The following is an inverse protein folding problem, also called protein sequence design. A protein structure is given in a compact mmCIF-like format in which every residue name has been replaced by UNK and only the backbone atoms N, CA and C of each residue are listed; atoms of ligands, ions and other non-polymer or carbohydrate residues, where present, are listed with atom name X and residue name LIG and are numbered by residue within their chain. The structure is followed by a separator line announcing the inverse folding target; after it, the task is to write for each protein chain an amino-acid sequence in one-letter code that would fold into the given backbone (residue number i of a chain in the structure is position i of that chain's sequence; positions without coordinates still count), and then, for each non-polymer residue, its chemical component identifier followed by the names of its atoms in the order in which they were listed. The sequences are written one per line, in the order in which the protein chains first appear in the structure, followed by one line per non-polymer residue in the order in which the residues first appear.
data_IF_845473843793
#
_entry.id   IF_845473843793
#
_cell.length_a   1.000
_cell.length_b   1.000
_cell.length_c   1.000
_cell.angle_alpha   90.00
_cell.angle_beta   90.00
_cell.angle_gamma   90.00
#
_symmetry.space_group_name_H-M   'P 1'
#
loop_
_entity.id
_entity.type
_entity.pdbx_description
1 polymer ?
#
# COMPACT_ATOMS: atom_id res chain seq x y z
N UNK A 1 -19.05 -26.57 37.08
CA UNK A 1 -18.21 -25.21 36.84
C UNK A 1 -17.43 -24.88 36.24
N UNK A 2 -16.56 -24.59 34.65
CA UNK A 2 -15.72 -24.77 33.79
C UNK A 2 -15.71 -23.74 33.95
N UNK A 3 -14.89 -22.96 34.12
CA UNK A 3 -14.34 -21.56 34.17
C UNK A 3 -13.40 -21.44 32.85
N UNK A 4 -14.53 -20.76 31.77
CA UNK A 4 -13.92 -20.51 30.08
C UNK A 4 -12.81 -19.11 30.29
N UNK A 5 -11.56 -19.20 30.07
CA UNK A 5 -10.89 -18.51 30.41
C UNK A 5 -10.96 -17.80 28.82
N UNK A 6 -10.96 -16.73 29.02
CA UNK A 6 -11.02 -15.42 27.94
C UNK A 6 -9.51 -15.04 27.67
N UNK A 7 -8.81 -15.60 26.83
CA UNK A 7 -7.79 -15.42 26.21
C UNK A 7 -7.66 -13.78 25.36
N UNK A 8 -7.93 -12.68 25.85
CA UNK A 8 -7.93 -11.55 25.05
C UNK A 8 -6.41 -11.60 24.73
N UNK A 9 -5.62 -11.32 23.49
CA UNK A 9 -4.47 -10.98 23.49
C UNK A 9 -4.37 -10.06 23.52
N UNK A 10 -2.96 -9.42 24.44
CA UNK A 10 -2.94 -8.36 24.18
C UNK A 10 -2.09 -7.66 23.14
N UNK A 11 -2.67 -7.49 22.22
CA UNK A 11 -1.80 -6.90 21.06
C UNK A 11 -0.87 -5.65 21.17
N UNK A 12 -1.45 -4.75 21.81
CA UNK A 12 -0.30 -3.70 22.83
C UNK A 12 0.65 -4.00 23.58
N UNK A 13 1.02 -5.39 23.76
CA UNK A 13 2.66 -5.59 24.58
C UNK A 13 2.98 -6.61 23.23
N UNK A 14 2.47 -6.79 22.33
CA UNK A 14 2.99 -7.40 20.95
C UNK A 14 3.77 -6.30 20.02
N UNK A 15 2.67 -5.10 20.00
CA UNK A 15 2.89 -4.09 19.21
C UNK A 15 4.33 -3.54 19.70
N UNK A 16 4.31 -3.24 20.99
CA UNK A 16 5.88 -2.28 21.54
C UNK A 16 6.62 -3.47 21.73
N UNK A 17 6.66 -4.51 21.34
CA UNK A 17 8.07 -5.00 21.93
C UNK A 17 8.13 -5.07 20.04
N UNK A 18 7.73 -5.40 19.19
CA UNK A 18 8.17 -5.41 17.45
C UNK A 18 8.58 -3.96 17.37
N UNK A 19 8.06 -3.08 17.91
CA UNK A 19 8.62 -2.01 18.09
C UNK A 19 9.74 -1.48 17.95
N UNK A 20 10.13 -1.92 19.51
CA UNK A 20 11.66 -1.63 20.51
C UNK A 20 12.66 -2.45 19.00
N UNK A 21 12.21 -4.15 19.05
CA UNK A 21 13.23 -4.64 17.61
C UNK A 21 13.36 -4.15 16.29
N UNK A 22 12.59 -3.37 15.94
CA UNK A 22 12.75 -2.68 14.53
C UNK A 22 13.57 -1.76 14.69
N UNK A 23 12.70 -0.86 16.05
CA UNK A 23 13.79 0.26 16.34
C UNK A 23 15.38 -0.15 16.24
N UNK A 24 15.74 -1.14 16.94
CA UNK A 24 17.09 -1.40 17.20
C UNK A 24 17.65 -2.11 16.08
N UNK A 25 16.85 -2.82 14.95
CA UNK A 25 17.37 -3.55 13.57
C UNK A 25 17.73 -2.31 13.08
N UNK A 26 16.62 -1.17 13.00
CA UNK A 26 17.29 -0.07 12.44
C UNK A 26 18.29 1.22 12.41
N UNK A 27 18.44 1.38 13.81
CA UNK A 27 19.31 1.94 14.37
C UNK A 27 21.09 0.97 13.83
N UNK A 28 21.07 0.10 14.01
CA UNK A 28 22.64 -0.97 13.57
C UNK A 28 22.03 -1.09 12.32
N UNK A 29 21.24 -1.28 11.52
CA UNK A 29 21.79 -1.00 9.69
C UNK A 29 22.35 0.22 9.40
N UNK A 30 21.72 1.15 10.40
CA UNK A 30 21.97 2.89 10.05
C UNK A 30 23.62 2.80 10.09
N UNK A 31 23.80 2.62 11.41
CA UNK A 31 25.62 2.34 11.87
C UNK A 31 26.03 1.61 10.65
N UNK A 32 25.85 0.65 10.33
CA UNK A 32 26.76 0.04 9.22
C UNK A 32 27.10 0.63 8.12
N UNK A 33 25.29 0.82 7.52
CA UNK A 33 25.65 1.63 6.08
C UNK A 33 26.57 2.90 6.33
N UNK A 34 26.40 3.80 7.39
CA UNK A 34 27.36 4.92 7.59
C UNK A 34 29.26 4.14 7.64
N UNK A 35 28.75 3.07 8.90
CA UNK A 35 30.59 2.63 8.45
C UNK A 35 31.28 2.21 7.12
N UNK A 36 30.38 1.68 6.44
CA UNK A 36 30.22 1.26 4.64
C UNK A 36 30.82 2.56 3.62
N UNK A 37 29.58 3.10 3.88
CA UNK A 37 30.12 4.51 3.42
C UNK A 37 31.68 5.25 3.86
N UNK A 38 31.79 5.47 4.63
CA UNK A 38 33.27 6.10 5.28
C UNK A 38 34.01 5.12 4.81
N UNK A 39 33.73 4.09 4.52
CA UNK A 39 35.55 3.38 4.20
C UNK A 39 35.53 2.82 2.83
N UNK A 40 34.14 3.16 2.17
CA UNK A 40 34.73 2.90 0.61
C UNK A 40 35.30 4.78 0.09
N UNK A 41 34.76 5.95 1.27
CA UNK A 41 35.25 7.38 1.07
C UNK A 41 37.13 7.03 0.96
N UNK A 42 37.19 6.28 2.27
CA UNK A 42 38.50 5.83 2.51
C UNK A 42 39.47 5.68 1.10
N UNK A 43 38.58 4.31 0.92
CA UNK A 43 39.19 3.27 0.03
C UNK A 43 39.25 4.11 -1.31
N UNK A 44 38.68 4.97 -1.62
CA UNK A 44 38.48 5.70 -3.07
C UNK A 44 39.76 6.63 -3.02
N UNK A 45 39.85 7.23 -1.76
CA UNK A 45 41.04 8.49 -1.58
C UNK A 45 42.30 7.46 -1.47
N UNK A 46 42.62 6.32 -0.77
CA UNK A 46 43.87 5.54 -0.71
C UNK A 46 43.93 5.42 -2.36
N UNK A 47 43.09 4.71 -3.35
CA UNK A 47 43.20 4.16 -4.44
C UNK A 47 43.80 5.26 -5.44
N UNK A 48 43.21 6.62 -5.55
CA UNK A 48 43.72 8.05 -6.53
C UNK A 48 44.91 8.56 -5.73
N UNK A 49 45.49 8.05 -4.91
CA UNK A 49 46.86 8.41 -4.13
C UNK A 49 47.65 7.42 -5.14
N UNK A 50 47.05 6.87 -5.09
CA UNK A 50 48.55 5.33 -5.71
C UNK A 50 48.38 5.16 -7.03
N UNK A 51 47.87 5.50 -7.84
CA UNK A 51 48.39 6.01 -9.12
C UNK A 51 49.20 6.52 -9.68
N UNK A 52 50.43 6.16 -10.28
CA UNK A 52 51.50 6.23 -11.38
C UNK A 52 50.94 7.11 -12.40
N UNK A 53 51.53 8.36 -12.80
CA UNK A 53 51.45 9.40 -13.69
C UNK A 53 52.08 8.07 -15.06
N UNK A 54 51.94 8.20 -16.16
CA UNK A 54 52.44 8.24 -17.01
C UNK A 54 51.45 8.31 -18.53
N UNK A 55 51.18 8.96 -19.99
CA UNK A 55 51.94 8.89 -20.80
C UNK A 55 50.48 8.60 -21.78
N UNK A 56 50.05 9.91 -22.26
CA UNK A 56 49.76 9.41 -24.02
C UNK A 56 50.61 9.45 -25.08
N UNK A 57 50.46 8.28 -26.18
CA UNK A 57 49.81 9.44 -27.56
C UNK A 57 48.39 9.39 -27.71
N UNK A 58 47.96 10.10 -28.94
CA UNK A 58 47.47 10.64 -30.02
C UNK A 58 47.43 9.60 -31.00
N UNK A 59 45.88 9.96 -31.81
CA UNK A 59 45.69 10.21 -33.07
C UNK A 59 45.17 8.66 -33.62
N UNK A 60 44.29 8.58 -34.40
CA UNK A 60 43.30 9.06 -36.04
C UNK A 60 41.88 8.55 -35.51
N UNK A 61 41.29 9.48 -36.72
CA UNK A 61 40.00 9.51 -36.92
C UNK A 61 40.03 8.09 -38.09
N UNK A 62 38.61 8.21 -38.32
CA UNK A 62 37.71 7.76 -39.49
C UNK A 62 36.11 8.18 -39.33
N UNK A 63 35.20 8.41 -40.12
CA UNK A 63 34.00 8.30 -40.03
C UNK A 63 33.37 7.22 -40.84
N UNK A 64 31.98 6.67 -40.92
CA UNK A 64 31.28 6.15 -41.63
C UNK A 64 30.15 6.10 -41.33
N UNK A 65 29.54 6.96 -42.07
CA UNK A 65 27.77 7.16 -42.80
C UNK A 65 26.94 6.54 -42.21
N UNK A 66 26.14 7.42 -41.97
CA UNK A 66 24.28 6.95 -42.02
C UNK A 66 23.50 6.17 -43.31
N UNK A 67 23.18 5.24 -43.23
CA UNK A 67 22.47 4.65 -44.16
C UNK A 67 20.93 4.41 -43.93
N UNK A 68 20.32 4.93 -44.05
CA UNK A 68 18.82 5.24 -43.77
C UNK A 68 18.28 4.38 -44.92
N UNK A 69 16.69 3.20 -44.58
CA UNK A 69 16.14 2.69 -45.01
C UNK A 69 14.66 3.09 -44.91
N UNK A 70 14.01 3.71 -45.84
CA UNK A 70 13.08 4.01 -46.72
C UNK A 70 11.75 2.46 -46.86
N UNK A 71 11.36 2.13 -46.52
CA UNK A 71 10.41 0.99 -47.15
C UNK A 71 8.86 1.88 -46.88
N UNK A 72 8.55 1.59 -48.34
CA UNK A 72 6.98 2.33 -48.84
C UNK A 72 6.35 1.16 -48.53
N UNK A 73 4.97 1.76 -48.23
CA UNK A 73 3.26 1.07 -47.97
C UNK A 73 2.88 -0.02 -48.76
N UNK A 74 2.41 -0.94 -48.38
CA UNK A 74 1.53 -1.47 -49.52
C UNK A 74 0.08 -1.93 -49.19
N UNK A 75 -0.83 -1.29 -49.34
CA UNK A 75 -1.74 -1.55 -48.88
C UNK A 75 -3.20 -2.80 -49.79
N UNK A 76 -3.19 -3.42 -48.22
CA UNK A 76 -4.02 -4.84 -48.78
C UNK A 76 -5.40 -4.08 -48.02
N UNK A 77 -7.05 -4.44 -48.27
CA UNK A 77 -8.09 -4.35 -47.76
C UNK A 77 -8.31 -5.48 -47.63
N UNK A 78 -8.91 -6.34 -46.29
CA UNK A 78 -10.08 -7.57 -46.56
C UNK A 78 -10.98 -6.69 -44.98
N UNK A 79 -11.68 -6.74 -45.59
CA UNK A 79 -13.16 -6.19 -44.21
C UNK A 79 -13.17 -8.12 -43.38
N UNK A 80 -13.21 -8.15 -42.18
CA UNK A 80 -13.91 -9.02 -41.75
C UNK A 80 -14.15 -8.05 -40.40
N UNK A 81 -15.98 -7.73 -40.31
CA UNK A 81 -16.94 -7.23 -39.61
C UNK A 81 -16.48 -8.11 -38.32
N UNK A 82 -15.73 -8.04 -37.09
CA UNK A 82 -16.03 -8.61 -35.89
C UNK A 82 -16.13 -7.65 -35.27
N UNK A 83 -17.41 -7.35 -34.22
CA UNK A 83 -18.00 -6.51 -33.51
C UNK A 83 -17.16 -6.84 -32.08
N UNK A 84 -15.93 -6.29 -31.93
CA UNK A 84 -15.62 -6.52 -30.50
C UNK A 84 -15.64 -5.38 -30.00
N UNK A 85 -16.53 -5.07 -29.46
CA UNK A 85 -17.04 -4.37 -27.91
C UNK A 85 -15.95 -3.58 -27.75
N UNK A 86 -15.32 -2.45 -28.24
CA UNK A 86 -15.06 -1.69 -27.34
C UNK A 86 -14.59 -1.34 -25.81
N UNK A 87 -14.09 -2.34 -24.71
CA UNK A 87 -13.69 -1.71 -23.55
C UNK A 87 -13.35 -0.28 -23.27
N UNK A 88 -14.27 0.74 -23.79
CA UNK A 88 -13.55 1.88 -23.41
C UNK A 88 -12.64 2.17 -21.82
N UNK A 89 -11.57 2.31 -22.72
CA UNK A 89 -10.63 2.84 -21.77
C UNK A 89 -10.94 3.58 -20.39
N UNK A 90 -11.41 3.65 -19.52
CA UNK A 90 -11.74 4.71 -18.55
C UNK A 90 -10.43 5.62 -17.99
N UNK A 91 -10.51 6.72 -18.64
CA UNK A 91 -9.82 7.82 -17.87
C UNK A 91 -9.54 8.27 -16.80
N UNK A 92 -10.49 8.14 -16.21
CA UNK A 92 -10.58 8.52 -14.60
C UNK A 92 -11.60 7.94 -14.08
N UNK A 93 -11.69 7.69 -12.96
CA UNK A 93 -12.94 7.22 -11.79
C UNK A 93 -13.72 8.35 -11.14
N UNK A 94 -13.62 9.61 -11.33
CA UNK A 94 -14.18 10.98 -10.56
C UNK A 94 -15.41 10.88 -10.16
N UNK A 95 -16.24 10.26 -11.07
CA UNK A 95 -17.57 10.43 -11.56
C UNK A 95 -18.25 9.10 -10.53
N UNK A 96 -16.84 8.44 -10.03
CA UNK A 96 -17.51 7.15 -9.08
C UNK A 96 -17.23 7.33 -8.05
N UNK A 97 -15.74 8.36 -7.51
CA UNK A 97 -15.42 8.02 -6.01
C UNK A 97 -15.54 9.48 -5.66
N UNK A 98 -15.59 9.44 -4.42
CA UNK A 98 -15.92 8.00 -3.44
C UNK A 98 -16.64 7.13 -4.07
N UNK A 99 -16.91 5.83 -3.89
CA UNK A 99 -17.98 5.14 -3.95
C UNK A 99 -19.00 5.20 -3.16
N UNK A 100 -20.33 5.08 -4.01
CA UNK A 100 -21.43 5.58 -3.26
C UNK A 100 -22.18 4.57 -2.52
N UNK A 101 -22.96 4.48 -1.17
CA UNK A 101 -23.71 3.18 -0.91
C UNK A 101 -24.39 2.91 -1.93
N UNK A 102 -24.47 1.63 -2.12
CA UNK A 102 -24.85 0.70 -2.98
C UNK A 102 -25.63 -0.33 -1.93
N UNK A 103 -26.67 -1.34 -2.56
CA UNK A 103 -27.16 -2.40 -2.45
C UNK A 103 -25.96 -3.32 -1.55
N UNK A 104 -26.65 -3.90 -0.51
CA UNK A 104 -25.32 -4.37 0.17
C UNK A 104 -25.01 -6.05 -0.49
N UNK A 105 -23.81 -6.13 -0.96
CA UNK A 105 -23.50 -7.65 -1.03
C UNK A 105 -23.56 -8.68 -0.25
N UNK A 106 -23.43 -9.76 -0.75
CA UNK A 106 -23.87 -11.28 0.49
C UNK A 106 -22.11 -11.39 1.00
N UNK A 107 -21.72 -11.77 2.14
CA UNK A 107 -20.63 -12.38 2.90
C UNK A 107 -19.59 -13.07 1.71
N UNK A 108 -20.26 -13.89 1.37
CA UNK A 108 -19.30 -14.55 0.10
C UNK A 108 -18.86 -13.57 -1.01
N UNK A 109 -19.09 -12.41 -0.97
CA UNK A 109 -18.50 -11.42 -1.73
C UNK A 109 -16.93 -11.32 -1.73
N UNK A 110 -16.44 -11.53 -0.67
CA UNK A 110 -14.91 -11.08 -0.05
C UNK A 110 -14.97 -12.56 0.13
N UNK A 111 -15.09 -13.51 -0.57
CA UNK A 111 -14.14 -15.54 -0.93
C UNK A 111 -13.14 -14.88 -2.39
N UNK A 112 -13.64 -13.78 -3.03
CA UNK A 112 -12.85 -13.22 -4.14
C UNK A 112 -12.06 -12.06 -4.03
N UNK A 113 -11.64 -12.22 -2.72
CA UNK A 113 -11.23 -10.91 -1.93
C UNK A 113 -9.74 -11.02 -1.58
N UNK A 114 -9.02 -9.88 -1.79
CA UNK A 114 -7.49 -9.29 -1.05
C UNK A 114 -7.51 -8.22 -0.32
N UNK A 115 -7.40 -8.47 0.68
CA UNK A 115 -6.64 -7.23 1.67
C UNK A 115 -5.56 -7.01 2.24
N UNK A 116 -4.92 -5.94 1.17
CA UNK A 116 -3.87 -5.49 1.40
C UNK A 116 -3.29 -4.34 2.44
N UNK A 117 -2.44 -3.93 3.16
CA UNK A 117 -2.35 -3.07 4.08
C UNK A 117 -0.94 -3.22 5.31
N UNK A 118 -1.42 -2.74 6.60
CA UNK A 118 -1.16 -2.42 7.40
C UNK A 118 -1.45 -3.32 8.72
N UNK A 119 -1.00 -2.66 9.94
CA UNK A 119 -1.75 -3.62 11.01
C UNK A 119 -2.86 -3.92 11.25
N UNK A 120 -3.60 -2.79 10.82
CA UNK A 120 -4.95 -2.76 10.80
C UNK A 120 -5.88 -3.62 9.66
N UNK A 121 -5.14 -4.21 8.64
CA UNK A 121 -5.90 -5.08 7.81
C UNK A 121 -5.41 -6.69 8.65
N UNK A 122 -4.38 -6.52 9.22
CA UNK A 122 -3.78 -7.60 9.70
C UNK A 122 -5.10 -7.70 11.04
N UNK A 123 -5.87 -7.30 11.57
CA UNK A 123 -6.85 -7.38 12.65
C UNK A 123 -7.74 -8.08 11.72
N UNK A 124 -8.45 -8.46 10.76
CA UNK A 124 -9.02 -8.74 9.79
C UNK A 124 -9.00 -10.00 10.20
N UNK A 125 -7.25 -10.55 9.79
CA UNK A 125 -7.44 -12.15 10.24
C UNK A 125 -7.22 -12.52 11.68
N UNK A 126 -6.72 -11.94 12.59
CA UNK A 126 -6.66 -11.85 13.95
C UNK A 126 -8.07 -12.19 14.42
N UNK A 127 -8.87 -11.05 14.44
CA UNK A 127 -10.35 -11.92 14.69
C UNK A 127 -11.10 -12.76 13.75
N UNK A 128 -10.60 -12.93 13.11
CA UNK A 128 -11.02 -14.52 12.30
C UNK A 128 -12.39 -13.97 11.92
N UNK A 129 -12.14 -12.51 10.69
CA UNK A 129 -13.19 -12.29 9.91
C UNK A 129 -12.90 -12.60 8.51
N UNK A 130 -11.84 -13.06 8.39
CA UNK A 130 -11.25 -12.52 6.49
C UNK A 130 -10.08 -13.95 6.76
N UNK A 131 -9.82 -14.93 5.99
CA UNK A 131 -9.03 -15.94 6.40
C UNK A 131 -7.59 -15.34 5.84
N UNK A 132 -6.50 -16.11 6.72
CA UNK A 132 -5.09 -15.62 6.51
C UNK A 132 -4.60 -15.13 4.75
N UNK A 133 -4.66 -16.26 4.36
CA UNK A 133 -5.08 -16.36 3.01
C UNK A 133 -4.94 -15.34 2.22
N UNK A 134 -6.04 -14.87 2.78
CA UNK A 134 -6.86 -13.42 1.56
C UNK A 134 -6.27 -12.16 2.56
N UNK A 135 -5.16 -12.07 3.14
CA UNK A 135 -4.20 -10.56 3.96
C UNK A 135 -3.15 -11.10 3.30
N UNK A 136 -2.70 -9.88 2.37
CA UNK A 136 -1.22 -9.56 2.17
C UNK A 136 -1.30 -8.77 3.10
N UNK A 137 -0.78 -8.40 4.15
CA UNK A 137 -0.68 -7.24 4.82
C UNK A 137 0.27 -7.66 6.29
N UNK A 138 1.16 -6.45 6.92
CA UNK A 138 1.81 -6.39 7.67
C UNK A 138 2.09 -5.53 9.03
N UNK A 139 2.36 -5.82 10.48
CA UNK A 139 2.48 -4.87 11.29
C UNK A 139 3.70 -4.01 10.81
N UNK A 140 3.11 -2.52 11.05
CA UNK A 140 3.91 -1.37 10.77
C UNK A 140 4.13 -1.33 9.38
N UNK A 141 3.79 -2.01 8.90
CA UNK A 141 3.80 -2.23 7.12
C UNK A 141 3.48 -0.21 6.41
N UNK A 142 3.80 0.01 5.33
CA UNK A 142 3.70 1.51 4.85
C UNK A 142 3.74 0.89 3.19
N UNK A 143 3.26 2.21 2.69
CA UNK A 143 3.69 2.56 1.64
C UNK A 143 4.97 2.03 0.74
N UNK A 144 6.26 2.69 1.64
CA UNK A 144 7.21 3.16 1.37
C UNK A 144 8.07 1.44 1.40
N UNK A 145 7.59 0.28 2.38
CA UNK A 145 8.21 -0.49 2.60
C UNK A 145 7.20 -1.86 2.08
N UNK A 146 6.14 -1.98 1.23
CA UNK A 146 5.37 -3.15 1.08
C UNK A 146 5.48 -3.73 -0.27
N UNK A 147 6.36 -2.74 -1.37
CA UNK A 147 7.20 -3.44 -2.42
C UNK A 147 8.52 -4.08 -1.75
N UNK A 148 8.63 -3.99 -0.87
CA UNK A 148 10.14 -4.20 -0.27
C UNK A 148 10.17 -5.48 0.64
N UNK A 149 9.20 -4.89 1.27
CA UNK A 149 9.69 -5.89 3.19
C UNK A 149 8.49 -7.45 2.42
N UNK A 150 9.06 -8.48 2.90
CA UNK A 150 8.13 -9.40 2.58
C UNK A 150 7.17 -9.73 3.59
N UNK A 151 6.41 -10.85 3.87
CA UNK A 151 5.14 -11.13 4.86
C UNK A 151 5.74 -12.67 4.72
N UNK A 152 5.45 -13.27 6.18
CA UNK A 152 5.98 -14.10 6.58
C UNK A 152 4.51 -15.26 6.79
N UNK A 153 4.69 -16.22 5.44
CA UNK A 153 3.27 -17.17 5.88
C UNK A 153 3.05 -18.22 6.75
N UNK A 154 1.86 -18.74 6.92
CA UNK A 154 1.29 -19.50 7.89
C UNK A 154 2.85 -21.00 7.51
N UNK A 155 3.23 -21.14 6.83
CA UNK A 155 4.08 -22.32 6.76
C UNK A 155 5.71 -22.09 6.63
N UNK A 156 5.41 -20.28 7.22
CA UNK A 156 7.09 -20.19 7.52
C UNK A 156 7.92 -18.87 5.93
N UNK A 157 7.11 -19.58 5.00
CA UNK A 157 7.81 -18.83 3.78
C UNK A 157 7.63 -17.61 3.79
N UNK A 158 8.48 -17.00 2.51
CA UNK A 158 8.52 -15.60 2.91
C UNK A 158 7.71 -15.15 1.37
N UNK A 159 6.85 -14.04 1.33
CA UNK A 159 6.81 -13.43 -0.12
C UNK A 159 6.30 -12.03 -0.20
N UNK A 160 6.65 -11.46 -0.99
CA UNK A 160 5.93 -9.74 -1.58
C UNK A 160 4.27 -9.71 -1.50
N UNK A 161 3.67 -8.59 -0.88
CA UNK A 161 2.57 -8.43 -1.06
C UNK A 161 1.67 -8.48 -2.43
N UNK A 162 2.54 -7.54 -3.46
CA UNK A 162 1.69 -8.12 -4.93
C UNK A 162 1.98 -9.59 -5.16
N UNK A 163 3.00 -9.94 -5.21
CA UNK A 163 3.58 -11.48 -5.30
C UNK A 163 1.88 -12.86 -4.87
N UNK A 164 1.55 -12.29 -3.52
CA UNK A 164 0.84 -13.32 -3.01
C UNK A 164 -0.64 -12.80 -3.63
N UNK A 165 -0.93 -11.42 -4.02
CA UNK A 165 -1.99 -10.89 -4.74
C UNK A 165 -2.01 -11.60 -5.95
N UNK A 166 -1.09 -11.26 -6.68
CA UNK A 166 -0.69 -12.04 -7.84
C UNK A 166 -1.13 -13.40 -8.34
N UNK A 167 -0.51 -14.10 -7.20
CA UNK A 167 -0.56 -15.65 -7.20
C UNK A 167 -2.56 -16.17 -6.88
N UNK A 168 -2.81 -15.05 -6.12
CA UNK A 168 -4.12 -15.20 -5.73
C UNK A 168 -5.09 -14.71 -6.55
N UNK A 169 -4.78 -14.17 -7.74
CA UNK A 169 -5.24 -13.28 -8.63
C UNK A 169 -6.88 -13.31 -8.40
N UNK A 170 -7.22 -12.41 -7.34
CA UNK A 170 -8.25 -12.17 -6.71
C UNK A 170 -8.97 -11.43 -7.45
N UNK A 171 -10.55 -11.16 -7.64
CA UNK A 171 -11.73 -10.23 -8.80
C UNK A 171 -11.85 -8.51 -7.81
N UNK A 172 -11.47 -8.68 -6.55
CA UNK A 172 -11.05 -7.75 -6.09
C UNK A 172 -9.85 -6.85 -4.72
N UNK A 173 -8.96 -6.23 -4.99
CA UNK A 173 -7.92 -5.92 -4.29
C UNK A 173 -8.65 -4.58 -2.98
N UNK A 174 -8.61 -5.14 -2.04
CA UNK A 174 -8.45 -3.39 -0.71
C UNK A 174 -7.42 -3.27 -0.05
N UNK A 175 -7.22 -1.93 -0.41
CA UNK A 175 -5.77 -1.14 0.00
C UNK A 175 -6.09 -0.63 1.17
N UNK A 176 -5.58 -0.63 2.61
CA UNK A 176 -5.52 -0.17 3.22
C UNK A 176 -4.55 0.48 3.64
N UNK A 177 -3.25 1.44 3.20
CA UNK A 177 -1.92 1.91 4.02
C UNK A 177 -2.10 3.43 4.16
N UNK A 178 -1.07 3.96 5.13
CA UNK A 178 -1.05 5.79 4.76
C UNK A 178 -0.60 5.77 6.34
N UNK A 179 -1.45 5.52 7.56
CA UNK A 179 -1.20 5.52 8.73
C UNK A 179 0.39 5.72 9.77
N UNK A 180 1.21 5.17 9.18
CA UNK A 180 2.42 4.89 9.72
C UNK A 180 3.77 5.65 8.90
N UNK A 181 2.93 6.47 7.57
CA UNK A 181 4.24 7.24 7.41
C UNK A 181 3.66 8.50 7.23
N UNK A 182 2.27 9.09 7.99
CA UNK A 182 2.54 10.27 8.01
C UNK A 182 3.00 11.62 8.59
N UNK A 183 3.50 12.38 7.66
CA UNK A 183 4.78 13.49 8.74
C UNK A 183 5.69 12.88 8.22
N UNK A 184 6.08 12.36 7.93
CA UNK A 184 7.45 11.63 7.49
C UNK A 184 7.64 11.97 6.01
N UNK A 185 6.41 11.83 5.29
CA UNK A 185 6.83 12.15 3.42
C UNK A 185 6.17 12.96 3.26
N UNK A 186 6.10 13.63 2.51
CA UNK A 186 5.45 14.92 1.10
C UNK A 186 3.89 13.78 0.77
N UNK A 187 2.74 14.03 0.68
CA UNK A 187 1.82 13.49 0.06
C UNK A 187 2.28 13.02 -1.49
N UNK A 188 2.87 13.62 -1.98
CA UNK A 188 3.48 13.67 -3.64
C UNK A 188 4.30 11.87 -3.25
N UNK A 189 5.38 12.03 -2.39
CA UNK A 189 6.25 10.93 -2.00
C UNK A 189 5.38 9.96 -1.99
N UNK A 190 4.31 9.63 -0.91
CA UNK A 190 3.48 8.64 -0.54
C UNK A 190 2.54 7.95 -1.73
N UNK A 191 1.65 9.39 -2.62
CA UNK A 191 1.43 8.54 -3.40
C UNK A 191 2.07 8.12 -4.37
N UNK A 192 3.56 8.32 -5.20
CA UNK A 192 4.39 7.78 -5.91
C UNK A 192 4.65 5.78 -5.87
N UNK A 193 5.23 5.75 -4.21
CA UNK A 193 5.27 4.68 -3.58
C UNK A 193 3.71 3.73 -4.03
N UNK A 194 3.08 4.64 -3.65
CA UNK A 194 1.10 3.75 -3.95
C UNK A 194 1.01 3.51 -5.16
N UNK A 195 1.71 4.53 -5.91
CA UNK A 195 1.32 4.15 -7.38
C UNK A 195 2.70 2.88 -7.87
N UNK A 196 3.47 3.09 -7.62
CA UNK A 196 4.59 1.81 -7.62
C UNK A 196 4.14 0.50 -7.37
N UNK A 197 3.41 0.54 -6.15
CA UNK A 197 2.79 -0.91 -5.79
C UNK A 197 1.92 -1.13 -6.37
N UNK A 198 0.88 -0.24 -6.50
CA UNK A 198 -0.76 -0.40 -7.80
C UNK A 198 0.30 -0.90 -9.30
N UNK A 199 0.90 -0.49 -9.36
CA UNK A 199 1.59 -1.12 -11.03
C UNK A 199 1.89 -2.61 -11.23
N UNK A 200 2.47 -3.32 -9.63
CA UNK A 200 2.68 -3.83 -9.45
C UNK A 200 1.87 -5.57 -9.45
N UNK A 201 0.87 -4.68 -9.17
CA UNK A 201 -0.21 -5.73 -9.17
C UNK A 201 -1.30 -6.03 -10.76
N UNK A 202 -1.19 -7.42 -11.16
CA UNK A 202 -1.87 -7.75 -12.05
C UNK A 202 -3.24 -7.19 -12.34
N UNK A 203 -4.10 -6.00 -13.16
CA UNK A 203 -5.34 -5.92 -13.37
C UNK A 203 -5.86 -6.46 -14.08
N UNK A 204 -5.84 -7.48 -14.61
CA UNK A 204 -6.67 -7.85 -15.76
C UNK A 204 -7.79 -8.58 -15.79
N UNK A 205 -8.60 -8.46 -14.84
CA UNK A 205 -9.62 -8.82 -13.86
C UNK A 205 -9.91 -8.86 -12.43
N UNK A 206 -8.53 -7.39 -12.08
CA UNK A 206 -8.83 -7.37 -10.70
C UNK A 206 -9.18 -5.48 -10.40
N UNK A 207 -10.60 -5.81 -9.91
CA UNK A 207 -10.76 -4.22 -9.05
C UNK A 207 -9.58 -3.64 -8.26
N UNK A 208 -9.07 -2.77 -8.14
CA UNK A 208 -8.69 -2.17 -6.85
C UNK A 208 -9.38 -0.94 -6.06
N UNK A 209 -9.36 -1.45 -4.60
CA UNK A 209 -9.86 -0.38 -3.82
C UNK A 209 -9.33 0.11 -2.61
N UNK A 210 -9.08 1.47 -3.02
CA UNK A 210 -8.02 1.90 -2.12
C UNK A 210 -9.23 2.62 -0.88
N UNK A 211 -8.81 2.31 0.10
CA UNK A 211 -9.88 2.51 1.69
C UNK A 211 -8.87 3.69 2.05
N UNK A 212 -9.66 5.18 2.39
CA UNK A 212 -9.33 6.20 3.79
C UNK A 212 -8.67 5.57 4.88
N UNK A 213 -7.26 6.26 4.71
CA UNK A 213 -6.81 6.34 6.17
C UNK A 213 -7.81 6.29 7.00
N UNK A 214 -8.37 5.93 8.50
CA UNK A 214 -9.35 6.01 9.18
C UNK A 214 -9.01 7.14 10.27
N UNK A 215 -10.12 7.49 11.17
CA UNK A 215 -9.25 8.47 11.83
C UNK A 215 -8.61 8.15 12.99
N UNK A 216 -8.28 8.57 13.66
CA UNK A 216 -7.73 8.46 15.44
C UNK A 216 -8.16 9.46 16.62
N UNK A 217 -8.34 8.71 17.83
CA UNK A 217 -9.15 8.90 18.59
C UNK A 217 -8.68 10.49 19.32
N UNK A 218 -8.91 11.25 19.69
CA UNK A 218 -8.66 12.40 20.88
C UNK A 218 -7.56 12.42 21.33
N UNK A 219 -7.10 11.46 22.26
CA UNK A 219 -6.17 11.05 22.70
C UNK A 219 -4.50 11.02 22.18
N UNK A 220 -5.04 10.05 21.38
CA UNK A 220 -4.02 9.87 20.11
C UNK A 220 -4.01 11.61 19.57
N UNK A 221 -4.57 12.13 19.28
CA UNK A 221 -4.12 13.56 18.65
C UNK A 221 -3.63 14.20 19.22
N UNK A 222 -3.69 14.15 20.63
CA UNK A 222 -2.90 14.98 21.72
C UNK A 222 -1.82 14.21 22.49
N UNK A 223 -1.53 12.90 22.00
CA UNK A 223 -0.09 12.34 22.64
C UNK A 223 1.01 13.32 22.80
N UNK A 224 1.84 13.65 23.72
CA UNK A 224 2.56 14.65 23.62
C UNK A 224 3.82 13.82 23.13
N UNK A 225 4.19 12.60 22.88
CA UNK A 225 5.62 12.31 22.29
C UNK A 225 5.63 11.36 20.84
N UNK A 226 3.78 11.42 20.21
CA UNK A 226 4.20 11.05 19.18
C UNK A 226 2.19 11.73 18.29
N UNK A 227 1.84 12.46 18.72
CA UNK A 227 0.69 12.94 18.37
C UNK A 227 0.55 12.40 16.59
N UNK A 228 -0.56 12.01 16.40
CA UNK A 228 -1.37 11.47 15.36
C UNK A 228 -2.83 12.83 14.50
N UNK A 229 -2.45 13.68 13.71
CA UNK A 229 -3.33 14.74 13.60
C UNK A 229 -4.66 14.06 13.06
N UNK A 230 -5.74 14.24 13.02
CA UNK A 230 -7.13 14.09 12.07
C UNK A 230 -7.22 15.02 10.70
N UNK A 231 -6.62 16.10 11.10
CA UNK A 231 -6.34 17.01 10.04
C UNK A 231 -5.44 17.13 8.72
N UNK A 232 -4.41 15.74 9.28
CA UNK A 232 -3.30 15.53 8.22
C UNK A 232 -3.81 14.35 7.58
N UNK A 233 -4.57 13.49 8.60
CA UNK A 233 -5.24 12.56 7.78
C UNK A 233 -6.08 12.82 6.70
N UNK A 234 -6.90 14.00 7.06
CA UNK A 234 -7.94 14.26 6.17
C UNK A 234 -7.18 15.08 4.88
N UNK A 235 -6.22 15.70 5.10
CA UNK A 235 -5.27 16.01 3.69
C UNK A 235 -5.04 14.96 2.80
N UNK A 236 -4.45 14.41 3.81
CA UNK A 236 -3.99 13.12 2.96
C UNK A 236 -4.97 12.18 2.13
N UNK A 237 -5.77 11.92 3.08
CA UNK A 237 -7.13 11.36 1.90
C UNK A 237 -7.67 11.95 0.88
N UNK A 238 -7.64 12.97 1.18
CA UNK A 238 -8.17 14.17 -0.41
C UNK A 238 -7.55 14.11 -1.49
N UNK A 239 -5.87 13.84 -1.06
CA UNK A 239 -5.17 13.66 -2.32
C UNK A 239 -5.02 12.35 -2.22
N UNK A 240 -5.17 11.66 -1.84
CA UNK A 240 -5.77 10.02 -2.03
C UNK A 240 -6.86 9.94 -2.79
N UNK A 241 -8.00 10.44 -2.99
CA UNK A 241 -9.01 10.79 -3.36
C UNK A 241 -8.58 11.29 -4.94
N UNK A 242 -7.65 11.91 -4.90
CA UNK A 242 -7.52 12.87 -6.27
C UNK A 242 -6.46 11.50 -7.18
N UNK A 243 -5.65 10.71 -6.40
CA UNK A 243 -4.86 9.84 -6.91
C UNK A 243 -5.46 8.73 -6.95
N UNK A 244 -6.16 8.40 -6.62
CA UNK A 244 -7.32 7.37 -6.73
C UNK A 244 -8.07 7.60 -8.21
N UNK A 245 -8.66 8.59 -8.35
CA UNK A 245 -9.66 9.28 -9.71
C UNK A 245 -8.52 9.18 -10.98
N UNK A 246 -7.06 9.65 -10.72
CA UNK A 246 -6.39 9.66 -12.17
C UNK A 246 -5.73 8.35 -12.52
N UNK A 247 -5.44 7.32 -11.26
CA UNK A 247 -4.91 6.25 -11.53
C UNK A 247 -6.07 5.07 -11.68
N UNK A 248 -7.45 5.49 -12.15
CA UNK A 248 -8.78 4.61 -12.49
C UNK A 248 -8.61 3.37 -11.47
N UNK A 249 -8.42 3.75 -10.12
CA UNK A 249 -9.31 2.93 -8.80
C UNK A 249 -10.32 3.79 -8.40
N UNK A 250 -10.88 2.66 -7.26
CA UNK A 250 -11.86 3.19 -6.56
C UNK A 250 -11.61 3.36 -5.36
N UNK A 251 -12.15 4.14 -5.14
CA UNK A 251 -11.70 4.93 -3.41
C UNK A 251 -13.38 4.59 -2.20
N UNK A 252 -12.82 4.72 -1.34
CA UNK A 252 -14.01 4.06 -0.56
C UNK A 252 -13.33 4.97 1.01
N UNK A 253 -14.56 5.79 1.10
CA UNK A 253 -14.38 6.77 2.43
C UNK A 253 -14.57 6.21 3.97
N UNK A 254 -13.63 4.95 4.22
CA UNK A 254 -13.73 4.21 5.52
C UNK A 254 -14.17 5.37 6.81
N UNK A 255 -12.83 6.26 6.20
CA UNK A 255 -12.41 7.58 7.22
C UNK A 255 -13.57 8.30 7.86
N UNK A 256 -14.41 9.10 6.90
CA UNK A 256 -15.77 9.07 7.00
C UNK A 256 -17.19 8.48 7.74
N UNK A 257 -17.07 7.20 7.61
CA UNK A 257 -17.90 5.69 8.12
C UNK A 257 -17.31 5.48 9.47
N UNK A 258 -16.39 6.31 10.17
CA UNK A 258 -15.82 5.71 11.21
C UNK A 258 -15.55 6.91 12.32
N UNK A 259 -16.06 8.02 11.78
CA UNK A 259 -15.68 9.38 12.26
C UNK A 259 -17.33 9.43 13.84
N UNK A 260 -16.80 9.40 15.00
CA UNK A 260 -17.80 10.47 15.51
C UNK A 260 -18.08 11.82 15.38
N UNK A 261 -19.20 12.29 15.88
CA UNK A 261 -19.83 13.76 15.94
C UNK A 261 -18.86 14.81 16.26
N UNK A 262 -17.84 14.34 16.75
CA UNK A 262 -16.48 15.39 16.95
C UNK A 262 -15.13 15.33 16.17
N UNK A 263 -15.72 14.64 14.79
CA UNK A 263 -15.05 14.45 13.92
C UNK A 263 -13.32 13.09 14.09
N UNK A 264 -13.52 12.42 15.34
CA UNK A 264 -12.37 11.45 15.57
C UNK A 264 -13.13 10.17 15.65
N UNK A 265 -12.08 9.43 15.61
CA UNK A 265 -12.45 8.18 16.05
C UNK A 265 -13.02 8.13 17.47
N UNK A 266 -14.20 7.37 18.00
CA UNK A 266 -14.60 6.99 19.23
C UNK A 266 -13.27 6.44 20.33
N UNK A 267 -13.60 6.49 21.24
CA UNK A 267 -12.56 6.20 22.21
C UNK A 267 -13.16 4.50 22.67
N UNK A 268 -14.08 4.06 22.77
CA UNK A 268 -15.10 3.74 22.91
C UNK A 268 -14.75 1.91 21.67
N UNK A 269 -14.91 2.82 20.57
CA UNK A 269 -14.29 1.47 19.10
C UNK A 269 -12.36 1.23 19.14
N UNK A 270 -11.76 2.05 19.81
CA UNK A 270 -10.28 2.27 19.35
C UNK A 270 -10.24 0.95 21.12
N UNK A 271 -8.83 0.49 20.52
CA UNK A 271 -7.69 0.21 21.32
C UNK A 271 -7.26 1.07 22.26
N UNK A 272 -6.11 0.95 23.55
CA UNK A 272 -5.91 1.62 24.20
C UNK A 272 -4.79 2.57 23.47
N UNK A 273 -4.17 2.34 22.35
CA UNK A 273 -3.14 3.58 21.29
C UNK A 273 -4.16 4.38 20.45
N UNK A 274 -5.24 4.56 20.79
CA UNK A 274 -6.05 5.24 19.79
C UNK A 274 -6.00 5.09 18.30
N UNK A 275 -5.93 3.59 18.03
CA UNK A 275 -5.20 3.65 16.38
C UNK A 275 -6.07 2.56 15.50
N UNK A 276 -5.80 1.32 16.96
CA UNK A 276 -6.27 0.02 15.83
C UNK A 276 -7.63 -0.39 16.79
N UNK A 277 -8.64 -0.75 15.80
CA UNK A 277 -9.68 -1.11 15.93
C UNK A 277 -10.04 -2.63 17.24
N UNK A 278 -10.88 -1.98 17.86
CA UNK A 278 -11.66 -3.44 18.84
C UNK A 278 -11.72 -4.37 17.43
N UNK A 279 -12.41 -5.51 17.94
CA UNK A 279 -13.08 -6.67 17.12
C UNK A 279 -14.66 -6.19 16.77
N UNK A 280 -15.63 -5.48 17.42
CA UNK A 280 -16.64 -4.66 17.00
C UNK A 280 -16.77 -3.59 15.45
N UNK A 281 -15.61 -2.76 15.73
CA UNK A 281 -15.39 -1.95 14.26
C UNK A 281 -14.96 -2.63 13.39
N UNK A 282 -14.61 -3.67 13.74
CA UNK A 282 -13.63 -4.46 11.96
C UNK A 282 -15.18 -5.05 11.52
N UNK A 283 -16.14 -5.33 12.39
CA UNK A 283 -17.41 -5.70 11.67
C UNK A 283 -17.97 -4.46 11.21
N UNK A 284 -18.36 -3.40 11.80
CA UNK A 284 -18.71 -2.09 11.06
C UNK A 284 -17.95 -1.82 9.98
N UNK A 285 -16.78 -2.23 10.06
CA UNK A 285 -15.88 -2.06 8.39
C UNK A 285 -16.24 -2.67 7.38
N UNK A 286 -16.15 -3.70 7.73
CA UNK A 286 -16.90 -5.00 7.08
C UNK A 286 -18.12 -4.91 5.98
N UNK A 287 -19.25 -4.49 6.88
CA UNK A 287 -20.42 -3.88 6.39
C UNK A 287 -20.47 -3.14 5.82
N UNK A 288 -19.75 -1.40 6.50
CA UNK A 288 -19.77 -0.35 5.01
C UNK A 288 -18.96 -1.03 3.54
N UNK A 289 -18.16 -1.44 3.86
CA UNK A 289 -17.40 -2.63 2.39
C UNK A 289 -18.10 -2.74 1.73
N UNK A 290 -19.36 -3.78 2.18
CA UNK A 290 -20.19 -4.65 1.92
C UNK A 290 -21.69 -3.74 0.74
N UNK A 291 -21.42 -2.15 1.35
CA UNK A 291 -22.46 -1.46 0.83
C UNK A 291 -21.61 -0.47 -0.11
N UNK A 292 -20.59 -0.22 -0.20
CA UNK A 292 -19.83 0.57 -0.75
C UNK A 292 -18.94 -0.48 -2.41
N UNK A 293 -19.58 -0.78 -2.52
CA UNK A 293 -18.71 -1.87 -3.73
C UNK A 293 -19.35 -0.89 -4.95
N UNK A 294 -18.66 -0.93 -6.33
CA UNK A 294 -18.70 -0.76 -7.75
C UNK A 294 -19.59 -1.91 -8.46
N UNK A 295 -20.63 -1.41 -8.56
CA UNK A 295 -21.71 -2.71 -9.28
C UNK A 295 -21.60 -2.38 -11.26
N UNK A 296 -20.83 -1.75 -11.71
CA UNK A 296 -20.60 -1.64 -12.70
C UNK A 296 -21.63 -0.90 -13.95
N UNK A 297 -23.02 -0.29 -13.41
CA UNK A 297 -23.61 -0.14 -14.30
C UNK A 297 -23.35 1.31 -14.83
#
# INVERSE_FOLDING_TARGET
MVQTRKDGIDLSSYYDRKKKENGIKFRISFVILFAAASFAACFALYMKSSSPADDKPQADGSASQVTAFTVSQTVSETETETETEAVSERTSTADINPIAESAEVDESYFDDCMFVGDSLMVGLGTYGFISEEQIAAGIGMSVVSIGTTPLTNADGSEILAADKVNAASPRHVYILLGLNMLGTYTDEQLLSYYGDFIDSINRENTDIYVISVPPVTGERETDEDNPILNSDIGSSNADLLKFANNRCVYYVDLNTALKGPDGRFPEEDAEADGVHFKKPTYRTMLEYLRTHVYSGE
#
